data_IF_894078050035
#
_entry.id   IF_894078050035
#
_cell.length_a   1.000
_cell.length_b   1.000
_cell.length_c   1.000
_cell.angle_alpha   90.00
_cell.angle_beta   90.00
_cell.angle_gamma   90.00
#
_symmetry.space_group_name_H-M   'P 1'
#
loop_
_entity.id
_entity.type
_entity.pdbx_description
1 polymer ?
#
# COMPACT_ATOMS: atom_id res chain seq x y z
N UNK A 1 59.81 -1.85 -34.44
CA UNK A 1 59.38 -2.45 -34.37
C UNK A 1 58.20 -3.51 -33.75
N UNK A 2 57.05 -3.47 -34.29
CA UNK A 2 55.86 -4.43 -33.51
C UNK A 2 55.31 -3.63 -32.13
N UNK A 3 54.20 -2.87 -31.96
CA UNK A 3 52.52 -3.33 -32.04
C UNK A 3 51.93 -3.61 -30.78
N UNK A 4 51.57 -2.68 -30.26
CA UNK A 4 49.78 -2.64 -30.03
C UNK A 4 49.48 -3.85 -29.30
N UNK A 5 49.12 -3.63 -27.56
CA UNK A 5 47.83 -4.13 -27.03
C UNK A 5 47.57 -3.43 -25.63
N UNK A 6 46.20 -2.66 -25.61
CA UNK A 6 45.16 -2.36 -25.79
C UNK A 6 44.96 -2.31 -24.12
N UNK A 7 44.17 -0.74 -23.81
CA UNK A 7 43.43 0.18 -22.53
C UNK A 7 42.57 -0.74 -22.26
N UNK A 8 42.46 -1.12 -21.01
CA UNK A 8 41.68 -1.65 -20.05
C UNK A 8 41.14 -0.43 -19.56
N UNK A 9 39.74 0.68 -20.02
CA UNK A 9 39.43 1.49 -18.75
C UNK A 9 37.83 0.60 -19.05
N UNK A 10 37.57 0.43 -18.12
CA UNK A 10 36.49 -0.08 -17.84
C UNK A 10 35.95 0.44 -15.88
N UNK A 11 35.08 1.51 -16.69
CA UNK A 11 34.16 2.39 -15.40
C UNK A 11 33.24 1.64 -15.07
N UNK A 12 32.69 1.49 -13.89
CA UNK A 12 31.92 1.17 -13.01
C UNK A 12 31.29 2.14 -12.13
N UNK A 13 30.57 2.99 -12.35
CA UNK A 13 29.60 4.10 -11.83
C UNK A 13 28.48 3.56 -11.52
N UNK A 14 28.27 2.78 -10.67
CA UNK A 14 27.21 2.45 -10.08
C UNK A 14 25.67 3.85 -9.79
N UNK A 15 25.68 4.21 -11.25
CA UNK A 15 24.69 5.68 -10.83
C UNK A 15 23.24 5.36 -10.77
N UNK A 16 23.02 4.87 -8.93
CA UNK A 16 21.51 4.67 -8.79
C UNK A 16 20.51 6.06 -9.13
N UNK A 17 20.05 5.50 -10.00
CA UNK A 17 19.35 6.71 -10.70
C UNK A 17 18.09 6.89 -9.35
N UNK A 18 18.55 7.84 -8.51
CA UNK A 18 17.17 8.45 -7.88
C UNK A 18 16.52 9.74 -8.92
N UNK A 19 15.34 8.95 -9.66
CA UNK A 19 14.49 10.32 -10.03
C UNK A 19 13.59 10.59 -8.89
N UNK A 20 13.95 12.12 -8.80
CA UNK A 20 12.96 12.88 -7.98
C UNK A 20 12.36 13.47 -9.27
N UNK A 21 11.26 13.08 -9.10
CA UNK A 21 10.16 13.25 -9.77
C UNK A 21 9.75 14.35 -8.68
N UNK A 22 9.71 15.88 -8.97
CA UNK A 22 8.85 16.47 -8.11
C UNK A 22 7.17 16.98 -9.22
N UNK A 23 6.36 15.93 -8.50
CA UNK A 23 5.04 15.94 -9.22
C UNK A 23 4.25 17.09 -8.70
N UNK A 24 4.17 18.35 -9.66
CA UNK A 24 3.09 18.99 -9.40
C UNK A 24 1.54 18.82 -9.78
N UNK A 25 1.65 17.25 -9.86
CA UNK A 25 0.09 16.84 -10.53
C UNK A 25 -0.73 16.41 -9.43
N UNK A 26 -2.02 16.89 -9.54
CA UNK A 26 -3.00 16.50 -8.30
C UNK A 26 -3.13 15.22 -8.11
N UNK A 27 -3.06 14.25 -9.04
CA UNK A 27 -3.33 12.75 -9.29
C UNK A 27 -1.57 12.44 -9.35
N UNK A 28 -1.28 11.46 -7.78
CA UNK A 28 -0.19 10.61 -8.00
C UNK A 28 -0.90 9.40 -8.45
N UNK A 29 -0.51 8.44 -9.26
CA UNK A 29 -0.42 7.34 -10.00
C UNK A 29 0.70 6.16 -9.54
N UNK A 30 0.62 5.26 -8.85
CA UNK A 30 1.31 3.98 -8.11
C UNK A 30 0.81 3.06 -8.31
N UNK A 31 1.86 2.14 -9.38
CA UNK A 31 1.16 0.77 -9.77
C UNK A 31 2.06 0.01 -8.72
N UNK A 32 1.39 -0.95 -8.13
CA UNK A 32 1.87 -2.18 -7.47
C UNK A 32 1.26 -3.06 -7.15
N UNK A 33 1.80 -4.34 -7.80
CA UNK A 33 1.66 -5.99 -8.31
C UNK A 33 0.52 -5.61 -9.29
N UNK A 34 -0.49 -6.33 -9.08
CA UNK A 34 -1.68 -6.36 -9.92
C UNK A 34 -2.62 -5.21 -10.49
N UNK A 35 -2.13 -3.48 -9.65
CA UNK A 35 -3.27 -2.61 -9.30
C UNK A 35 -2.50 -1.14 -9.41
N UNK A 36 -3.05 -0.82 -10.09
CA UNK A 36 -2.66 0.98 -9.57
C UNK A 36 -3.20 1.77 -8.68
N UNK A 37 -2.76 2.63 -8.23
CA UNK A 37 -4.04 3.20 -7.21
C UNK A 37 -3.22 4.46 -7.91
N UNK A 38 -4.60 5.28 -7.70
CA UNK A 38 -4.26 6.77 -7.89
C UNK A 38 -4.70 7.71 -6.51
N UNK A 39 -3.73 9.01 -6.38
CA UNK A 39 -4.28 9.65 -4.97
C UNK A 39 -3.77 11.35 -5.12
N UNK A 40 -4.62 11.86 -4.96
CA UNK A 40 -4.23 13.59 -4.98
C UNK A 40 -3.68 13.99 -3.78
N UNK A 41 -2.20 14.15 -3.60
CA UNK A 41 -1.40 14.63 -2.75
C UNK A 41 -0.66 15.75 -2.65
N UNK A 42 -1.67 16.78 -3.62
CA UNK A 42 -1.29 17.70 -3.64
C UNK A 42 -1.49 19.31 -2.56
N UNK A 43 -2.28 18.61 -0.97
CA UNK A 43 -1.85 19.20 0.00
C UNK A 43 -0.72 18.77 0.90
N UNK A 44 -0.07 18.15 0.54
CA UNK A 44 0.91 17.06 1.69
C UNK A 44 2.23 17.82 1.54
N UNK A 45 2.35 18.81 0.42
CA UNK A 45 4.30 19.02 0.40
C UNK A 45 4.50 18.16 -0.87
N UNK A 46 6.08 18.44 -0.22
CA UNK A 46 7.00 18.10 -1.46
C UNK A 46 7.37 16.54 -0.94
N UNK A 47 7.46 15.69 -1.56
CA UNK A 47 7.38 13.76 -1.18
C UNK A 47 7.96 13.09 -1.99
N UNK A 48 8.02 11.69 -1.70
CA UNK A 48 9.14 11.17 -2.47
C UNK A 48 8.42 9.95 -2.70
N UNK A 49 7.95 9.34 -3.77
CA UNK A 49 7.43 7.97 -3.70
C UNK A 49 8.80 6.71 -3.50
N UNK A 50 8.33 5.94 -2.43
CA UNK A 50 9.56 4.73 -2.85
C UNK A 50 8.75 3.44 -2.88
N UNK A 51 9.39 2.86 -3.24
CA UNK A 51 8.63 1.48 -3.42
C UNK A 51 8.97 0.05 -2.94
N UNK A 52 8.61 -0.47 -2.33
CA UNK A 52 9.56 -1.60 -1.46
C UNK A 52 9.45 -2.73 -2.36
N UNK A 53 9.78 -3.88 -2.01
CA UNK A 53 10.35 -5.22 -2.40
C UNK A 53 9.23 -5.76 -2.21
N UNK A 54 8.28 -6.51 -3.41
CA UNK A 54 7.13 -7.66 -3.75
C UNK A 54 7.75 -9.01 -2.38
N UNK A 55 7.20 -9.25 -1.60
CA UNK A 55 6.84 -10.76 -0.48
C UNK A 55 5.99 -11.07 -1.06
N UNK A 56 6.59 -12.61 -1.09
CA UNK A 56 5.33 -13.57 -1.23
C UNK A 56 5.29 -14.48 0.24
N UNK A 57 3.91 -14.85 0.88
CA UNK A 57 3.91 -15.70 1.93
C UNK A 57 2.49 -16.76 1.33
N UNK A 58 2.73 -18.06 2.57
CA UNK A 58 2.01 -19.06 2.50
C UNK A 58 0.62 -18.32 3.52
N UNK A 59 -0.47 -18.85 3.10
CA UNK A 59 -1.64 -18.63 3.84
C UNK A 59 -2.33 -19.96 4.36
N UNK A 60 -2.32 -20.61 5.13
CA UNK A 60 -2.50 -22.00 5.36
C UNK A 60 -4.25 -22.04 5.55
N UNK A 61 -5.22 -21.69 5.98
CA UNK A 61 -6.41 -21.53 6.26
C UNK A 61 -7.06 -20.45 5.76
N UNK A 62 -7.75 -20.33 4.97
CA UNK A 62 -7.58 -21.40 4.12
C UNK A 62 -6.75 -21.19 3.06
N UNK A 63 -6.23 -22.22 2.41
CA UNK A 63 -4.94 -22.63 1.64
C UNK A 63 -4.74 -21.47 0.37
N UNK A 64 -3.91 -20.58 0.74
CA UNK A 64 -3.72 -19.57 -0.87
C UNK A 64 -2.49 -18.91 -0.71
N UNK A 65 -1.53 -18.32 -1.92
CA UNK A 65 -0.56 -17.84 -1.52
C UNK A 65 -0.69 -16.38 -1.74
N UNK A 66 -0.16 -15.75 -0.75
CA UNK A 66 0.12 -14.03 -0.60
C UNK A 66 1.22 -13.15 -1.72
N UNK A 67 0.76 -12.17 -2.23
CA UNK A 67 1.61 -11.28 -2.64
C UNK A 67 1.47 -9.95 -2.22
N UNK A 68 2.12 -9.62 -1.62
CA UNK A 68 2.41 -7.88 -0.78
C UNK A 68 3.18 -6.77 -1.65
N UNK A 69 2.77 -6.06 -2.26
CA UNK A 69 3.38 -5.27 -3.15
C UNK A 69 3.54 -3.80 -2.29
N UNK A 70 4.27 -3.04 -1.31
CA UNK A 70 3.99 -2.13 -0.88
C UNK A 70 5.04 -0.52 -1.81
N UNK A 71 4.48 0.61 -1.15
CA UNK A 71 4.95 1.11 -1.18
C UNK A 71 4.85 2.69 -0.17
N UNK A 72 5.76 3.34 -0.19
CA UNK A 72 5.38 4.50 1.09
C UNK A 72 5.90 6.02 0.15
N UNK A 73 4.92 6.90 0.39
CA UNK A 73 5.03 8.26 0.11
C UNK A 73 5.71 8.97 1.52
N UNK A 74 6.80 9.37 1.50
CA UNK A 74 7.56 10.35 2.32
C UNK A 74 7.46 11.64 2.07
N UNK A 75 6.96 12.45 3.42
CA UNK A 75 6.59 13.56 3.02
C UNK A 75 8.91 14.46 3.19
N UNK A 76 8.69 15.41 2.28
CA UNK A 76 9.88 16.12 2.62
C UNK A 76 10.00 16.83 4.01
N UNK A 77 11.03 16.65 5.25
CA UNK A 77 10.74 17.11 6.39
C UNK A 77 10.09 16.78 7.82
N UNK A 78 8.67 16.16 7.12
CA UNK A 78 8.23 15.39 7.96
C UNK A 78 8.54 13.93 8.49
N UNK A 79 7.68 13.53 9.67
CA UNK A 79 8.09 12.09 10.00
C UNK A 79 6.44 11.61 10.05
N UNK A 80 5.39 12.14 9.06
CA UNK A 80 4.41 11.82 8.58
C UNK A 80 4.80 11.40 7.22
N UNK A 81 3.90 9.56 6.98
CA UNK A 81 3.93 9.28 5.29
C UNK A 81 2.29 8.75 5.08
N UNK A 82 1.97 8.67 3.85
CA UNK A 82 1.17 7.68 3.02
C UNK A 82 1.85 6.80 3.06
N UNK A 83 1.19 5.65 3.45
CA UNK A 83 1.14 4.24 3.12
C UNK A 83 0.88 3.02 2.34
N UNK A 84 1.27 2.44 1.32
CA UNK A 84 0.11 1.57 0.02
C UNK A 84 0.62 0.43 -0.12
N UNK A 85 -0.16 -0.17 0.08
CA UNK A 85 -0.10 -1.89 -0.34
C UNK A 85 -1.07 -2.64 -0.76
N UNK A 86 -0.69 -3.29 -1.74
CA UNK A 86 -1.49 -4.09 -3.07
C UNK A 86 -1.42 -5.12 -2.10
N UNK A 87 -2.12 -6.06 -2.07
CA UNK A 87 -2.63 -7.52 -1.44
C UNK A 87 -2.95 -8.56 -2.49
N UNK A 88 -2.67 -9.52 -3.44
CA UNK A 88 -2.80 -10.31 -4.08
C UNK A 88 -2.78 -11.66 -3.20
N UNK A 89 -3.87 -12.65 -3.94
CA UNK A 89 -4.08 -13.61 -3.01
C UNK A 89 -4.40 -15.00 -4.41
N UNK A 90 -3.72 -15.84 -4.54
CA UNK A 90 -3.64 -17.09 -5.53
C UNK A 90 -5.24 -17.21 -5.40
N UNK A 91 -5.69 -17.30 -5.08
CA UNK A 91 -7.33 -17.82 -4.67
C UNK A 91 -8.39 -16.21 -4.42
N UNK A 92 -9.91 -16.59 -4.59
CA UNK A 92 -10.82 -15.49 -4.27
C UNK A 92 -11.42 -16.34 -3.08
N UNK A 93 -11.57 -14.84 -1.88
CA UNK A 93 -11.60 -15.80 -0.71
C UNK A 93 -12.70 -14.73 -0.27
N UNK A 94 -13.26 -14.67 0.80
CA UNK A 94 -14.40 -14.22 1.48
C UNK A 94 -13.79 -12.43 2.14
N UNK A 95 -14.62 -11.19 1.83
CA UNK A 95 -13.52 -9.86 2.96
C UNK A 95 -14.47 -9.96 3.86
N UNK A 96 -15.63 -9.82 3.45
CA UNK A 96 -16.28 -9.35 4.57
C UNK A 96 -16.67 -10.34 5.51
N UNK A 97 -17.26 -11.92 5.16
CA UNK A 97 -16.85 -12.95 6.20
C UNK A 97 -15.97 -13.32 6.77
N UNK A 98 -15.79 -14.01 8.01
CA UNK A 98 -14.59 -14.37 8.68
C UNK A 98 -13.70 -15.44 7.81
N UNK A 99 -12.21 -15.26 7.45
CA UNK A 99 -11.91 -15.86 6.75
C UNK A 99 -10.65 -16.84 7.54
N UNK A 100 -10.91 -16.77 8.91
CA UNK A 100 -10.18 -17.42 9.96
C UNK A 100 -11.48 -17.66 10.90
N UNK A 101 -11.93 -18.87 11.18
CA UNK A 101 -12.51 -19.64 12.46
C UNK A 101 -12.26 -19.70 13.77
N UNK A 102 -11.14 -19.01 14.08
CA UNK A 102 -10.55 -19.00 15.27
C UNK A 102 -11.10 -17.58 15.97
N UNK A 103 -10.51 -16.48 15.00
CA UNK A 103 -10.62 -15.50 15.90
C UNK A 103 -11.79 -14.37 15.29
N UNK A 104 -13.01 -14.93 14.71
CA UNK A 104 -13.94 -14.45 13.75
C UNK A 104 -13.49 -13.16 13.16
N UNK A 105 -12.59 -12.62 12.76
CA UNK A 105 -11.65 -11.73 11.47
C UNK A 105 -11.89 -12.06 10.27
N UNK A 106 -12.57 -11.06 9.76
CA UNK A 106 -12.66 -11.03 8.36
C UNK A 106 -11.91 -10.90 7.27
N UNK A 107 -11.87 -10.78 5.95
CA UNK A 107 -10.95 -11.21 5.13
C UNK A 107 -10.41 -9.88 5.04
N UNK A 108 -10.86 -8.72 4.94
CA UNK A 108 -10.38 -6.90 4.61
C UNK A 108 -9.50 -6.87 5.80
N UNK A 109 -10.09 -7.47 7.41
CA UNK A 109 -9.08 -6.97 8.47
C UNK A 109 -7.63 -7.73 8.95
N UNK A 110 -8.12 -9.40 8.03
CA UNK A 110 -6.70 -10.28 8.09
C UNK A 110 -5.69 -9.39 6.64
N UNK A 111 -6.36 -8.84 5.93
CA UNK A 111 -5.17 -8.03 5.44
C UNK A 111 -4.50 -7.20 6.06
N UNK A 112 -5.10 -6.16 6.74
CA UNK A 112 -4.92 -4.92 7.54
C UNK A 112 -3.53 -5.49 8.45
N UNK A 113 -3.93 -6.92 9.28
CA UNK A 113 -3.10 -6.97 10.27
C UNK A 113 -1.53 -7.85 9.84
N UNK A 114 -1.70 -8.42 7.93
CA UNK A 114 -0.52 -8.96 7.70
C UNK A 114 -0.03 -7.92 7.00
N UNK A 115 -0.16 -6.78 7.02
CA UNK A 115 0.06 -5.47 6.53
C UNK A 115 1.28 -4.72 6.89
N UNK A 116 2.44 -4.56 6.73
CA UNK A 116 3.59 -3.84 6.77
C UNK A 116 3.45 -2.54 7.64
N UNK A 117 2.17 -1.90 6.88
CA UNK A 117 1.77 -0.56 7.54
C UNK A 117 1.17 -0.88 9.24
N UNK A 118 0.49 -2.04 9.58
CA UNK A 118 0.42 -2.32 11.37
C UNK A 118 0.88 -2.41 11.67
N UNK A 119 1.44 -1.63 12.52
CA UNK A 119 2.35 -1.73 14.05
C UNK A 119 1.97 -3.28 15.06
N UNK A 120 3.56 -3.78 14.77
CA UNK A 120 3.15 -4.82 15.64
C UNK A 120 2.82 -4.63 16.82
N UNK A 121 1.98 -5.00 17.59
CA UNK A 121 1.17 -5.52 18.90
C UNK A 121 0.38 -4.39 19.55
N UNK A 122 -0.09 -3.70 18.15
CA UNK A 122 -1.10 -2.57 18.52
C UNK A 122 -2.75 -3.31 17.91
N UNK A 123 -3.50 -2.20 18.84
CA UNK A 123 -5.01 -2.89 18.50
C UNK A 123 -5.22 -2.01 17.39
N UNK A 124 -6.52 -2.48 16.71
CA UNK A 124 -7.19 -1.84 15.86
C UNK A 124 -8.34 -2.16 15.90
N UNK A 125 -9.54 -0.47 15.62
CA UNK A 125 -10.89 -0.56 15.62
C UNK A 125 -10.98 -0.22 14.27
N UNK A 126 -12.23 -1.08 13.65
CA UNK A 126 -12.84 -1.21 12.28
C UNK A 126 -13.94 -0.69 12.26
N UNK A 127 -14.53 0.24 11.35
CA UNK A 127 -15.74 0.77 10.43
C UNK A 127 -15.91 0.82 8.95
N UNK A 128 -17.38 0.21 8.99
CA UNK A 128 -17.21 0.15 7.75
C UNK A 128 -17.37 1.55 6.76
N UNK A 129 -16.29 1.60 5.73
CA UNK A 129 -15.77 2.76 4.72
C UNK A 129 -16.34 2.85 3.82
N UNK A 130 -16.29 3.73 2.61
CA UNK A 130 -15.92 3.13 1.01
C UNK A 130 -15.25 4.47 0.91
N UNK A 131 -15.09 3.44 -0.10
CA UNK A 131 -13.65 4.23 -0.68
C UNK A 131 -13.49 3.61 -2.54
N UNK A 132 -13.21 4.76 -2.99
CA UNK A 132 -13.11 4.27 -4.40
C UNK A 132 -14.53 3.78 -5.24
N UNK A 133 -15.69 4.01 -4.46
CA UNK A 133 -16.89 3.41 -4.60
C UNK A 133 -17.34 1.71 -4.19
N UNK A 134 -16.38 1.19 -3.55
CA UNK A 134 -16.20 0.35 -3.19
C UNK A 134 -16.98 0.00 -1.85
N UNK A 135 -17.13 -0.69 -1.29
CA UNK A 135 -17.31 -1.42 0.34
C UNK A 135 -15.95 -1.80 0.59
N UNK A 136 -16.07 -1.41 1.56
CA UNK A 136 -13.95 -1.35 2.58
C UNK A 136 -14.16 -0.96 4.06
N UNK A 137 -13.38 -0.95 4.42
CA UNK A 137 -13.21 -1.01 6.11
C UNK A 137 -12.28 0.28 6.53
N UNK A 138 -12.83 1.47 7.28
CA UNK A 138 -11.60 1.89 7.73
C UNK A 138 -11.18 1.43 9.23
N UNK A 139 -9.73 1.35 9.20
CA UNK A 139 -9.07 0.77 10.57
C UNK A 139 -8.51 2.28 11.35
N UNK A 140 -8.58 2.25 12.37
CA UNK A 140 -8.14 2.98 13.58
C UNK A 140 -7.07 2.53 14.15
N UNK A 141 -5.90 2.82 13.95
CA UNK A 141 -4.74 1.88 14.71
C UNK A 141 -3.29 2.95 15.89
N UNK A 142 -3.31 2.65 16.89
CA UNK A 142 -3.10 3.45 18.02
C UNK A 142 -4.06 4.61 18.87
N UNK A 143 -4.60 4.49 19.72
CA UNK A 143 -5.49 4.96 20.05
C UNK A 143 -5.08 6.46 20.93
N UNK A 144 -3.55 6.49 20.69
CA UNK A 144 -3.00 7.77 20.73
C UNK A 144 -3.40 9.15 19.99
N UNK A 145 -4.35 9.97 20.64
CA UNK A 145 -5.37 11.17 19.88
C UNK A 145 -4.05 12.26 18.83
N UNK A 146 -2.87 11.93 19.20
CA UNK A 146 -1.63 13.40 18.61
C UNK A 146 -1.24 12.17 17.77
N UNK A 147 -1.57 10.90 17.41
CA UNK A 147 -0.48 10.20 16.03
C UNK A 147 -1.55 9.05 15.86
N UNK A 148 -2.91 9.52 15.24
CA UNK A 148 -3.63 8.44 14.85
C UNK A 148 -2.85 7.80 13.40
N UNK A 149 -2.83 6.35 13.46
CA UNK A 149 -3.01 5.85 11.85
C UNK A 149 -3.99 5.58 11.97
N UNK A 150 -4.51 5.57 10.30
CA UNK A 150 -5.34 5.56 9.85
C UNK A 150 -5.61 4.17 8.16
N UNK A 151 -5.79 3.65 8.29
CA UNK A 151 -5.96 2.72 7.36
C UNK A 151 -7.06 2.29 6.69
N UNK A 152 -7.70 2.35 5.32
CA UNK A 152 -8.60 2.13 4.57
C UNK A 152 -7.92 1.17 3.68
N UNK A 153 -9.35 0.30 3.86
CA UNK A 153 -8.88 -1.44 2.99
C UNK A 153 -10.05 -1.47 1.84
N UNK A 154 -10.23 -2.03 0.91
CA UNK A 154 -11.38 -2.13 -0.10
C UNK A 154 -10.42 -3.29 -1.09
N UNK A 155 -11.20 -4.00 -2.00
CA UNK A 155 -11.30 -4.77 -3.54
C UNK A 155 -11.68 -3.87 -4.55
N UNK A 156 -10.97 -3.94 -5.39
CA UNK A 156 -11.65 -3.27 -6.64
C UNK A 156 -12.08 -5.17 -7.40
N UNK A 157 -11.46 -5.99 -6.89
CA UNK A 157 -12.12 -6.59 -8.35
C UNK A 157 -12.90 -7.53 -7.10
N UNK A 158 -13.70 -7.26 -5.98
CA UNK A 158 -14.81 -7.91 -4.95
C UNK A 158 -16.07 -7.93 -5.85
N UNK A 159 -16.35 -9.61 -5.92
CA UNK A 159 -17.55 -9.84 -6.46
C UNK A 159 -18.50 -10.86 -5.41
N UNK A 160 -19.97 -10.69 -5.24
CA UNK A 160 -20.51 -11.72 -3.98
C UNK A 160 -19.50 -11.86 -2.63
N UNK A 161 -19.53 -10.65 -2.31
CA UNK A 161 -18.19 -10.43 -1.33
C UNK A 161 -17.12 -11.56 -0.91
N UNK A 162 -16.63 -11.73 -2.27
CA UNK A 162 -15.39 -12.42 -2.89
C UNK A 162 -14.20 -11.76 -3.30
N UNK A 163 -13.14 -11.81 -3.32
CA UNK A 163 -11.83 -11.40 -4.06
C UNK A 163 -10.80 -11.65 -4.14
N UNK A 164 -10.09 -11.17 -5.11
CA UNK A 164 -8.45 -11.96 -5.09
C UNK A 164 -7.89 -10.30 -4.62
N UNK A 165 -8.17 -9.17 -4.94
CA UNK A 165 -7.32 -8.08 -4.79
C UNK A 165 -7.71 -7.43 -3.20
N UNK A 166 -6.43 -7.51 -2.61
CA UNK A 166 -7.04 -6.38 -1.29
C UNK A 166 -5.89 -4.66 -1.68
N UNK A 167 -6.41 -4.01 -1.45
CA UNK A 167 -5.34 -2.39 -1.83
C UNK A 167 -5.88 -2.16 -0.21
N UNK A 168 -4.66 -1.49 0.03
CA UNK A 168 -4.70 -0.92 1.29
C UNK A 168 -3.87 0.84 0.99
N UNK A 169 -4.86 2.08 2.02
CA UNK A 169 -4.00 3.23 2.00
C UNK A 169 -3.97 3.75 3.24
N UNK A 170 -2.71 3.42 3.87
CA UNK A 170 -2.54 4.14 5.73
C UNK A 170 -1.70 5.60 5.62
N UNK A 171 -2.25 6.02 6.78
CA UNK A 171 -1.75 7.53 6.99
C UNK A 171 -1.92 8.06 8.40
N UNK A 172 -0.78 8.47 8.52
CA UNK A 172 -0.74 9.14 10.14
C UNK A 172 -0.59 10.85 9.90
N UNK A 173 -1.13 11.32 9.31
CA UNK A 173 -1.29 12.63 9.31
C UNK A 173 -2.69 12.62 9.53
N UNK A 174 -3.11 14.19 9.94
CA UNK A 174 -3.96 14.82 11.04
C UNK A 174 -5.54 13.98 9.95
N UNK A 175 -6.02 13.94 10.48
CA UNK A 175 -7.64 13.29 9.91
C UNK A 175 -7.89 13.70 8.67
N UNK A 176 -8.33 15.86 8.72
CA UNK A 176 -8.67 16.30 7.45
C UNK A 176 -7.57 16.19 6.43
N UNK A 177 -6.22 16.01 6.55
CA UNK A 177 -5.34 15.32 5.08
C UNK A 177 -5.50 14.13 4.90
N UNK A 178 -5.97 12.93 5.91
CA UNK A 178 -5.98 11.44 5.50
C UNK A 178 -7.61 11.32 4.71
N UNK A 179 -8.06 12.30 5.26
CA UNK A 179 -9.83 11.89 4.79
C UNK A 179 -9.93 12.49 3.15
N UNK A 180 -9.27 13.49 2.97
CA UNK A 180 -9.15 14.18 1.36
C UNK A 180 -8.43 13.26 0.50
N UNK A 181 -6.93 12.39 1.19
CA UNK A 181 -6.65 11.57 0.39
C UNK A 181 -7.33 10.14 0.25
N UNK A 182 -7.64 9.57 0.84
CA UNK A 182 -8.77 8.52 0.97
C UNK A 182 -9.74 9.13 0.08
N UNK A 183 -10.90 10.47 0.10
CA UNK A 183 -11.78 10.67 -0.83
C UNK A 183 -11.53 10.50 -2.32
N UNK A 184 -10.35 10.90 -2.70
CA UNK A 184 -9.14 10.65 -3.96
C UNK A 184 -8.62 9.56 -4.66
N UNK A 185 -9.40 8.38 -3.52
CA UNK A 185 -8.46 7.48 -4.43
C UNK A 185 -9.07 6.87 -5.12
N UNK A 186 -8.30 6.26 -6.60
CA UNK A 186 -9.55 5.12 -7.23
C UNK A 186 -8.48 4.28 -7.77
N UNK A 187 -8.61 2.95 -8.31
CA UNK A 187 -7.90 1.93 -8.24
C UNK A 187 -8.17 1.38 -10.02
N UNK A 188 -7.17 0.89 -10.22
CA UNK A 188 -7.35 0.37 -11.73
C UNK A 188 -6.40 -0.80 -12.13
N UNK A 189 -6.94 -2.05 -12.62
CA UNK A 189 -6.36 -3.32 -13.17
C UNK A 189 -5.10 -2.99 -13.93
N UNK A 190 -3.88 -3.44 -13.95
CA UNK A 190 -2.65 -2.97 -14.27
C UNK A 190 -2.37 -3.79 -15.74
#
# INVERSE_FOLDING_TARGET
MKILRILNLIALVCLIGMTCATALAADEIITLGSTSISLDLGGIGSYAVEKGDVVSTDHDKPRFQYEIAPATVKIDGASEQVMLEVHQMSASEPLSSPISRKDQITGMEHCIEKSDIMPIGEEMKTEEYTIDGHQGILATVNSDPEKPLYIAAWSPDQNDDAGTIVCLVGSDLPWETTKKIFESVSSKDS
#
